data_IF_889949668697
#
_entry.id   IF_889949668697
#
_cell.length_a   1.000
_cell.length_b   1.000
_cell.length_c   1.000
_cell.angle_alpha   90.00
_cell.angle_beta   90.00
_cell.angle_gamma   90.00
#
_symmetry.space_group_name_H-M   'P 1'
#
loop_
_entity.id
_entity.type
_entity.pdbx_description
1 polymer ?
#
# COMPACT_ATOMS: atom_id res chain seq x y z
N UNK A 1 15.10 23.05 -2.21
CA UNK A 1 13.92 22.14 -1.96
C UNK A 1 12.51 22.88 -1.65
N UNK A 2 12.52 23.69 -0.86
CA UNK A 2 11.14 24.25 -0.76
C UNK A 2 10.53 25.15 -1.63
N UNK A 3 11.51 25.43 -3.11
CA UNK A 3 10.69 26.59 -3.57
C UNK A 3 10.07 26.15 -5.52
N UNK A 4 10.12 24.72 -4.85
CA UNK A 4 8.99 23.87 -6.38
C UNK A 4 7.62 23.90 -5.63
N UNK A 5 7.55 24.04 -4.13
CA UNK A 5 6.75 23.40 -4.37
C UNK A 5 4.83 25.15 -4.08
N UNK A 6 5.63 26.16 -4.54
CA UNK A 6 4.37 27.61 -4.53
C UNK A 6 4.45 27.48 -5.77
N UNK A 7 4.87 26.87 -6.84
CA UNK A 7 4.48 27.22 -8.53
C UNK A 7 3.14 26.18 -9.35
N UNK A 8 2.27 25.12 -7.97
CA UNK A 8 1.57 23.99 -8.19
C UNK A 8 0.45 25.34 -8.31
N UNK A 9 -0.39 26.02 -9.05
CA UNK A 9 -1.91 26.76 -9.14
C UNK A 9 -2.93 25.64 -8.74
N UNK A 10 -3.55 26.25 -8.40
CA UNK A 10 -4.70 25.52 -7.61
C UNK A 10 -5.53 24.57 -8.91
N UNK A 11 -5.55 25.09 -10.04
CA UNK A 11 -6.03 24.38 -11.20
C UNK A 11 -5.08 23.25 -11.71
N UNK A 12 -3.90 23.80 -11.77
CA UNK A 12 -2.87 22.33 -11.93
C UNK A 12 -3.13 21.28 -10.42
N UNK A 13 -3.24 21.48 -9.57
CA UNK A 13 -3.81 20.57 -8.35
C UNK A 13 -4.96 19.86 -8.71
N UNK A 14 -5.70 20.23 -8.81
CA UNK A 14 -7.40 19.77 -9.56
C UNK A 14 -7.46 18.97 -10.54
N UNK A 15 -6.76 19.42 -11.84
CA UNK A 15 -6.24 18.98 -13.07
C UNK A 15 -5.90 17.21 -12.43
N UNK A 16 -4.55 17.52 -11.72
CA UNK A 16 -3.48 16.30 -11.80
C UNK A 16 -4.41 15.50 -10.70
N UNK A 17 -4.99 15.79 -10.12
CA UNK A 17 -6.22 14.91 -8.86
C UNK A 17 -6.83 14.42 -9.35
N UNK A 18 -7.70 14.90 -10.97
CA UNK A 18 -8.62 14.34 -11.50
C UNK A 18 -8.06 12.90 -12.76
N UNK A 19 -6.85 13.59 -13.33
CA UNK A 19 -6.37 12.70 -13.80
C UNK A 19 -5.68 10.98 -12.98
N UNK A 20 -5.20 11.52 -11.67
CA UNK A 20 -4.55 10.35 -11.37
C UNK A 20 -6.09 9.52 -10.18
N UNK A 21 -7.79 10.28 -10.17
CA UNK A 21 -8.97 9.39 -9.88
C UNK A 21 -9.50 8.60 -10.89
N UNK A 22 -8.84 8.74 -12.71
CA UNK A 22 -9.62 7.85 -13.45
C UNK A 22 -8.76 6.93 -13.07
N UNK A 23 -7.84 6.27 -12.25
CA UNK A 23 -7.22 4.99 -11.96
C UNK A 23 -7.43 4.22 -10.80
N UNK A 24 -9.05 5.05 -10.46
CA UNK A 24 -9.20 4.73 -8.82
C UNK A 24 -9.59 3.08 -8.90
N UNK A 25 -9.83 2.34 -10.31
CA UNK A 25 -9.75 0.98 -9.73
C UNK A 25 -9.35 0.53 -11.12
N UNK A 26 -7.71 0.95 -11.64
CA UNK A 26 -6.85 -0.20 -12.00
C UNK A 26 -5.27 0.80 -11.41
N UNK A 27 -5.41 0.23 -10.80
CA UNK A 27 -3.48 0.12 -10.28
C UNK A 27 -2.62 0.02 -10.87
N UNK A 28 -2.89 -1.34 -12.21
CA UNK A 28 -1.75 -1.59 -12.43
C UNK A 28 -1.80 -0.45 -13.80
N UNK A 29 -2.37 0.46 -14.04
CA UNK A 29 -2.31 1.37 -15.43
C UNK A 29 -1.82 2.40 -14.71
N UNK A 30 -2.30 3.27 -12.98
CA UNK A 30 -1.62 4.18 -12.22
C UNK A 30 -0.24 3.78 -12.09
N UNK A 31 0.07 2.55 -11.77
CA UNK A 31 1.36 2.27 -11.39
C UNK A 31 2.29 2.84 -13.40
N UNK A 32 2.21 2.20 -14.12
CA UNK A 32 2.88 2.73 -15.50
C UNK A 32 2.10 4.52 -15.28
N UNK A 33 1.44 5.09 -15.25
CA UNK A 33 1.12 6.91 -15.53
C UNK A 33 1.94 7.55 -14.22
N UNK A 34 1.77 7.24 -13.47
CA UNK A 34 2.66 8.10 -12.35
C UNK A 34 3.58 8.04 -12.07
N UNK A 35 4.77 7.17 -12.46
CA UNK A 35 6.14 7.46 -12.49
C UNK A 35 6.68 7.67 -13.39
N UNK A 36 8.18 8.01 -13.55
CA UNK A 36 8.64 8.58 -15.03
C UNK A 36 9.99 7.11 -15.60
N UNK A 37 8.73 6.06 -15.63
CA UNK A 37 9.49 5.11 -16.59
C UNK A 37 10.61 4.87 -17.46
N UNK A 38 11.47 4.39 -17.38
CA UNK A 38 12.66 4.68 -18.35
C UNK A 38 13.39 5.80 -18.14
N UNK A 39 13.52 6.41 -17.14
CA UNK A 39 14.22 8.14 -17.25
C UNK A 39 14.55 8.09 -15.67
N UNK A 40 16.00 8.81 -15.43
CA UNK A 40 16.45 9.13 -14.36
C UNK A 40 16.99 7.63 -13.72
N UNK A 41 16.38 7.86 -12.47
CA UNK A 41 16.12 6.64 -11.17
C UNK A 41 15.59 5.66 -11.62
N UNK A 42 14.73 5.18 -12.36
CA UNK A 42 13.49 4.19 -13.46
C UNK A 42 14.44 3.96 -14.72
N UNK A 43 15.35 4.39 -15.26
CA UNK A 43 16.39 4.31 -16.55
C UNK A 43 16.51 2.61 -16.80
N UNK A 44 15.89 2.05 -17.41
CA UNK A 44 16.02 0.46 -17.75
C UNK A 44 14.90 -0.17 -16.62
N UNK A 45 14.31 0.25 -15.53
CA UNK A 45 13.66 -0.26 -14.98
C UNK A 45 12.06 -0.69 -15.16
N UNK A 46 11.29 -1.51 -14.93
CA UNK A 46 10.44 -1.76 -15.03
C UNK A 46 9.38 -2.40 -13.65
N UNK A 47 7.90 -2.50 -14.04
CA UNK A 47 7.19 -3.20 -13.11
C UNK A 47 7.26 -4.91 -13.01
N UNK A 48 7.39 -5.78 -12.31
CA UNK A 48 7.58 -7.10 -12.61
C UNK A 48 5.76 -7.52 -12.79
N UNK A 49 6.48 -9.01 -13.76
CA UNK A 49 5.12 -9.29 -14.09
C UNK A 49 4.27 -9.86 -12.75
N UNK A 50 4.82 -10.11 -11.85
CA UNK A 50 3.91 -10.44 -10.94
C UNK A 50 3.27 -9.63 -9.80
N UNK A 51 4.11 -8.45 -9.87
CA UNK A 51 3.56 -6.82 -9.19
C UNK A 51 2.51 -6.32 -9.86
N UNK A 52 2.40 -6.78 -11.51
CA UNK A 52 1.31 -6.44 -12.15
C UNK A 52 0.35 -6.89 -12.46
N UNK A 53 0.46 -8.30 -12.16
CA UNK A 53 -0.97 -9.34 -11.95
C UNK A 53 -1.49 -8.89 -10.50
N UNK A 54 -0.57 -8.86 -9.52
CA UNK A 54 -1.46 -8.47 -7.96
C UNK A 54 -1.85 -6.85 -8.22
N UNK A 55 -1.51 -6.30 -8.68
CA UNK A 55 -2.18 -4.65 -9.20
C UNK A 55 -3.38 -4.85 -9.95
N UNK A 56 -3.68 -5.88 -10.68
CA UNK A 56 -4.62 -6.01 -11.60
C UNK A 56 -5.67 -7.10 -10.60
N UNK A 57 -5.47 -7.81 -10.08
CA UNK A 57 -6.39 -8.99 -9.22
C UNK A 57 -6.83 -7.99 -7.96
N UNK A 58 -6.24 -6.90 -7.74
CA UNK A 58 -6.83 -5.72 -6.92
C UNK A 58 -7.94 -4.72 -7.64
N UNK A 59 -7.20 -4.59 -8.45
CA UNK A 59 -8.48 -3.66 -9.95
C UNK A 59 -9.76 -4.55 -9.86
N UNK A 60 -9.30 -5.88 -10.28
CA UNK A 60 -11.17 -7.01 -10.65
C UNK A 60 -11.67 -6.75 -9.06
N UNK A 61 -10.84 -7.00 -7.92
CA UNK A 61 -11.67 -6.97 -6.74
C UNK A 61 -12.17 -5.86 -6.24
N UNK A 62 -12.07 -4.81 -6.90
CA UNK A 62 -12.97 -3.32 -6.51
C UNK A 62 -13.79 -3.57 -7.53
N UNK A 63 -13.88 -4.04 -8.30
CA UNK A 63 -15.57 -4.07 -8.76
C UNK A 63 -16.65 -4.57 -8.11
N UNK A 64 -15.92 -5.63 -7.53
CA UNK A 64 -17.07 -5.89 -6.71
C UNK A 64 -17.70 -5.18 -5.44
N UNK A 65 -18.54 -4.93 -5.16
CA UNK A 65 -18.74 -3.97 -4.34
C UNK A 65 -19.28 -4.94 -2.81
N UNK A 66 -18.86 -3.99 -1.69
CA UNK A 66 -18.94 -4.65 -0.35
C UNK A 66 -17.89 -5.79 -0.21
N UNK A 67 -17.19 -6.30 -0.50
CA UNK A 67 -15.95 -7.29 -0.70
C UNK A 67 -14.69 -6.84 -0.29
N UNK A 68 -14.34 -7.19 0.69
CA UNK A 68 -12.96 -6.88 1.62
C UNK A 68 -11.83 -7.61 0.59
N UNK A 69 -11.32 -6.89 0.15
CA UNK A 69 -9.87 -7.36 -1.00
C UNK A 69 -8.63 -7.72 0.15
N UNK A 70 -8.44 -9.18 -0.04
CA UNK A 70 -7.24 -9.76 1.12
C UNK A 70 -6.38 -10.31 0.07
N UNK A 71 -4.98 -9.56 -0.09
CA UNK A 71 -3.89 -10.03 -0.75
C UNK A 71 -2.78 -10.56 0.41
N UNK A 72 -2.27 -11.97 -0.25
CA UNK A 72 -1.05 -12.45 0.33
C UNK A 72 -0.36 -13.12 -0.26
N UNK A 73 1.19 -11.98 -0.20
CA UNK A 73 2.40 -12.48 -0.67
C UNK A 73 3.24 -13.41 0.02
N UNK A 74 3.49 -14.43 -0.78
CA UNK A 74 4.37 -14.94 0.65
C UNK A 74 5.96 -15.38 -0.53
N UNK A 75 7.23 -14.91 -0.20
CA UNK A 75 8.14 -14.32 -0.97
C UNK A 75 9.56 -14.65 -0.01
N UNK A 76 10.69 -14.68 -0.45
CA UNK A 76 12.14 -14.60 -0.30
C UNK A 76 12.11 -13.54 -0.41
N UNK A 77 13.30 -12.76 -0.06
CA UNK A 77 14.08 -10.94 0.01
C UNK A 77 14.30 -10.61 -1.91
N UNK A 78 14.23 -9.55 -1.75
CA UNK A 78 14.87 -8.81 -3.10
C UNK A 78 14.05 -9.06 -4.40
N UNK A 79 12.74 -8.98 -4.35
CA UNK A 79 11.77 -9.44 -5.36
C UNK A 79 10.72 -8.40 -5.39
N UNK A 80 11.17 -6.77 -5.04
CA UNK A 80 10.63 -6.12 -5.23
C UNK A 80 9.10 -5.54 -4.36
N UNK A 81 9.00 -6.40 -3.31
CA UNK A 81 7.84 -6.27 -2.37
C UNK A 81 7.67 -4.97 -1.97
N UNK A 82 8.64 -4.02 -1.35
CA UNK A 82 8.31 -2.79 -0.58
C UNK A 82 8.32 -1.62 -1.95
N UNK A 83 8.62 -1.96 -3.05
CA UNK A 83 8.08 -0.93 -4.43
C UNK A 83 6.56 -1.13 -4.60
N UNK A 84 6.14 -2.08 -4.41
CA UNK A 84 4.69 -2.87 -4.84
C UNK A 84 4.00 -1.98 -3.49
N UNK A 85 4.60 -2.14 -2.58
CA UNK A 85 3.96 -1.82 -0.91
C UNK A 85 3.84 0.07 -1.33
N UNK A 86 4.91 0.49 -1.62
CA UNK A 86 4.79 1.88 -1.80
C UNK A 86 3.92 2.21 -3.21
N UNK A 87 3.75 1.77 -4.13
CA UNK A 87 2.68 1.84 -5.44
C UNK A 87 1.42 2.13 -4.57
N UNK A 88 1.24 0.76 -3.89
CA UNK A 88 -0.39 0.88 -3.22
C UNK A 88 -0.74 1.45 -2.46
N UNK A 89 0.50 2.30 -1.19
CA UNK A 89 -0.01 3.39 -0.93
C UNK A 89 -0.44 4.45 -1.63
N UNK A 90 1.10 4.85 -2.46
CA UNK A 90 0.51 6.42 -3.35
C UNK A 90 -0.60 6.09 -3.99
N UNK A 91 -1.10 4.97 -4.47
CA UNK A 91 -2.54 4.54 -5.71
C UNK A 91 -3.65 4.85 -4.72
N UNK A 92 -3.76 4.14 -3.51
CA UNK A 92 -4.73 4.07 -2.31
C UNK A 92 -4.88 5.53 -2.44
N UNK A 93 -3.92 6.66 -1.90
CA UNK A 93 -4.43 7.67 -0.87
C UNK A 93 -4.52 8.41 -2.29
N UNK A 94 -4.04 8.36 -3.56
CA UNK A 94 -4.62 9.77 -4.81
C UNK A 94 -5.46 9.32 -5.53
N UNK A 95 -5.75 8.49 -5.40
CA UNK A 95 -7.18 7.70 -6.50
C UNK A 95 -8.62 8.02 -5.69
N UNK A 96 -8.77 8.43 -4.32
CA UNK A 96 -9.75 8.24 -3.70
C UNK A 96 -9.64 9.14 -2.32
N UNK A 97 -10.83 10.52 -3.06
CA UNK A 97 -10.89 11.50 -1.88
C UNK A 97 -11.35 10.42 -0.48
N UNK A 98 -10.60 11.57 0.88
CA UNK A 98 -10.24 10.76 2.26
C UNK A 98 -10.53 9.14 2.36
N UNK A 99 -9.25 8.93 1.82
CA UNK A 99 -8.69 7.62 1.76
C UNK A 99 -8.09 7.55 3.32
N UNK A 100 -8.28 7.01 3.95
CA UNK A 100 -7.33 5.83 5.17
C UNK A 100 -6.61 5.46 4.79
N UNK A 101 -5.76 4.42 5.89
CA UNK A 101 -4.84 3.55 5.84
C UNK A 101 -3.75 3.38 7.02
N UNK A 102 -3.26 2.05 6.82
CA UNK A 102 -2.34 1.73 7.69
C UNK A 102 -1.07 0.74 7.69
N UNK A 103 -0.58 1.37 7.69
CA UNK A 103 1.16 0.42 7.40
C UNK A 103 1.88 -0.20 8.70
N UNK A 104 1.90 -1.21 8.68
CA UNK A 104 2.80 -2.08 9.88
C UNK A 104 3.96 -2.79 9.50
N UNK A 105 4.90 -3.36 9.82
CA UNK A 105 5.83 -4.14 9.94
C UNK A 105 6.28 -5.09 11.12
N UNK A 106 7.36 -5.81 11.23
CA UNK A 106 7.61 -6.25 12.37
C UNK A 106 7.98 -6.11 13.48
N UNK A 107 8.86 -5.22 13.29
CA UNK A 107 9.33 -4.00 14.52
C UNK A 107 9.18 -2.22 14.06
N UNK A 108 9.37 -1.70 14.57
CA UNK A 108 8.90 -0.37 14.24
C UNK A 108 10.59 -0.17 13.49
N UNK A 109 11.54 -0.20 13.78
CA UNK A 109 12.65 0.27 13.24
C UNK A 109 12.80 -0.76 11.61
N UNK A 110 11.84 -1.87 11.19
CA UNK A 110 11.50 -2.21 10.19
C UNK A 110 10.72 -1.26 9.25
N UNK A 111 10.03 -1.13 9.82
CA UNK A 111 8.52 0.16 9.79
C UNK A 111 9.29 1.01 9.27
N UNK A 112 10.09 1.88 10.09
CA UNK A 112 10.95 3.42 9.95
C UNK A 112 11.89 3.35 8.23
N UNK A 113 12.98 2.28 8.80
CA UNK A 113 13.85 2.30 7.61
C UNK A 113 13.99 1.26 6.72
N UNK A 114 13.03 1.04 6.46
CA UNK A 114 12.92 0.01 5.24
C UNK A 114 11.64 0.40 4.33
N UNK A 115 10.36 -0.17 5.08
CA UNK A 115 8.82 0.23 4.51
C UNK A 115 8.85 1.30 4.27
N UNK A 116 8.52 2.33 5.00
CA UNK A 116 8.57 3.72 4.92
C UNK A 116 9.73 4.46 4.55
N UNK A 117 10.99 3.81 4.20
CA UNK A 117 11.70 4.95 3.45
C UNK A 117 11.92 4.65 2.21
N UNK A 118 11.50 3.28 2.22
CA UNK A 118 11.35 3.20 0.40
C UNK A 118 9.73 3.71 -0.15
N UNK A 119 9.26 4.17 0.65
CA UNK A 119 7.78 4.95 0.70
C UNK A 119 8.16 6.28 -0.01
N UNK A 120 9.59 7.04 0.64
CA UNK A 120 10.00 8.05 0.66
C UNK A 120 10.76 8.16 -0.91
N UNK A 121 11.41 7.13 -1.21
CA UNK A 121 11.87 7.11 -2.52
C UNK A 121 11.04 7.26 -3.75
N UNK A 122 9.84 6.78 -3.30
CA UNK A 122 8.74 6.59 -4.70
C UNK A 122 7.72 7.48 -4.38
N UNK A 123 7.45 7.90 -3.39
CA UNK A 123 7.07 9.48 -3.29
C UNK A 123 7.54 10.61 -3.89
N UNK A 124 9.26 10.66 -4.10
CA UNK A 124 9.83 11.48 -4.78
C UNK A 124 9.68 11.74 -6.41
N UNK A 125 9.63 10.10 -6.91
CA UNK A 125 9.32 10.30 -8.18
C UNK A 125 8.06 10.40 -9.07
N UNK A 126 7.18 10.50 -7.53
CA UNK A 126 5.19 10.14 -7.98
C UNK A 126 5.02 11.94 -8.13
N UNK A 127 4.24 11.44 -9.74
CA UNK A 127 3.94 12.78 -10.21
C UNK A 127 3.02 13.74 -9.41
N UNK A 128 2.00 12.80 -8.59
CA UNK A 128 1.14 13.16 -7.36
C UNK A 128 2.03 14.12 -6.39
N UNK A 129 2.78 14.06 -6.00
CA UNK A 129 3.66 14.28 -4.81
C UNK A 129 2.98 15.94 -4.40
N UNK A 130 2.60 16.56 -5.00
CA UNK A 130 2.11 18.15 -4.66
C UNK A 130 1.04 17.92 -4.04
N UNK A 131 0.27 17.07 -4.37
CA UNK A 131 -1.28 17.08 -3.45
C UNK A 131 -0.97 16.33 -1.90
N UNK A 132 0.05 15.60 -1.55
CA UNK A 132 0.31 15.10 -0.15
C UNK A 132 1.10 15.36 0.48
N UNK A 133 1.88 15.72 1.53
CA UNK A 133 2.49 15.66 2.48
C UNK A 133 2.80 14.45 3.24
N UNK A 134 4.35 14.08 3.11
CA UNK A 134 5.21 13.05 3.47
C UNK A 134 6.22 13.26 4.81
N UNK A 135 5.86 12.87 5.70
CA UNK A 135 6.61 12.67 7.04
C UNK A 135 6.93 10.99 7.76
N UNK A 136 7.90 11.19 8.66
CA UNK A 136 8.45 9.90 9.37
C UNK A 136 7.03 8.41 9.63
N UNK A 137 5.81 9.28 9.91
CA UNK A 137 5.07 8.85 10.57
C UNK A 137 3.86 8.62 9.47
N UNK A 138 3.78 9.61 8.19
CA UNK A 138 2.19 9.99 7.82
C UNK A 138 2.38 10.38 6.32
N UNK A 139 1.44 9.81 5.33
CA UNK A 139 1.29 10.41 4.40
C UNK A 139 0.01 10.92 4.19
N UNK A 140 -0.42 12.40 3.93
CA UNK A 140 -1.48 12.89 4.42
C UNK A 140 -1.74 13.74 2.94
N UNK A 141 -3.22 14.36 2.76
CA UNK A 141 -3.42 15.72 2.23
C UNK A 141 -2.61 16.42 2.29
N UNK A 142 -2.43 17.36 1.36
CA UNK A 142 -1.67 18.98 1.82
C UNK A 142 -2.72 19.92 1.66
N UNK A 143 -4.05 19.54 1.35
CA UNK A 143 -5.40 20.59 1.75
C UNK A 143 -5.67 20.17 3.34
N UNK A 144 -5.33 21.26 4.26
CA UNK A 144 -5.25 21.47 5.47
C UNK A 144 -6.93 21.02 6.11
N UNK A 145 -7.51 21.12 5.66
CA UNK A 145 -9.41 21.18 5.78
C UNK A 145 -9.37 19.37 5.90
N UNK A 146 -8.27 18.09 5.08
CA UNK A 146 -8.48 17.17 4.51
C UNK A 146 -7.24 16.15 5.48
N UNK A 147 -6.02 16.26 5.95
CA UNK A 147 -5.18 16.72 6.73
C UNK A 147 -5.41 15.38 7.81
N UNK A 148 -6.49 15.28 8.47
CA UNK A 148 -6.73 14.31 9.53
C UNK A 148 -8.11 13.39 8.82
N UNK A 149 -8.21 13.36 7.94
CA UNK A 149 -9.34 12.52 7.11
C UNK A 149 -8.91 11.98 6.23
N UNK A 150 -8.04 12.06 5.10
CA UNK A 150 -7.06 12.29 4.02
C UNK A 150 -5.55 11.16 4.08
N UNK A 151 -5.80 10.13 4.78
CA UNK A 151 -4.09 9.81 5.02
C UNK A 151 -3.85 8.55 5.34
N UNK A 152 -2.75 8.33 5.04
CA UNK A 152 -2.16 6.73 5.78
C UNK A 152 -0.75 6.79 6.74
N UNK A 153 -1.29 6.05 7.49
CA UNK A 153 0.06 6.20 8.86
C UNK A 153 0.67 5.18 9.15
N UNK A 154 1.93 4.88 9.29
CA UNK A 154 2.43 4.00 9.67
C UNK A 154 3.12 3.77 11.11
N UNK A 155 1.95 2.63 11.85
CA UNK A 155 1.75 2.34 13.24
C UNK A 155 2.55 1.37 13.84
N UNK A 156 3.53 1.16 14.11
CA UNK A 156 4.43 -0.17 14.84
C UNK A 156 2.99 -0.88 15.59
N UNK A 157 2.93 -1.89 15.26
CA UNK A 157 2.35 -3.05 16.28
C UNK A 157 2.48 -3.14 17.63
N UNK A 158 1.85 -3.67 18.87
CA UNK A 158 2.21 -4.06 19.60
C UNK A 158 0.60 -5.00 20.38
N UNK A 159 1.35 -5.70 20.89
CA UNK A 159 0.44 -7.09 21.53
C UNK A 159 -0.41 -6.33 22.59
N UNK A 160 0.69 -5.57 23.35
CA UNK A 160 -0.25 -4.60 24.37
C UNK A 160 -1.13 -3.21 24.43
N UNK A 161 -1.36 -3.08 22.78
CA UNK A 161 -2.20 -2.06 22.52
C UNK A 161 -2.47 -2.16 21.13
N UNK A 162 -3.40 -3.58 20.52
CA UNK A 162 -3.46 -3.66 19.50
C UNK A 162 -4.77 -2.53 19.05
N UNK A 163 -5.21 -2.34 20.12
CA UNK A 163 -6.39 -1.12 19.60
C UNK A 163 -6.29 -0.14 18.84
N UNK A 164 -4.87 0.49 18.34
CA UNK A 164 -4.12 1.16 17.30
C UNK A 164 -4.50 1.01 15.61
N UNK A 165 -5.38 -0.38 15.65
CA UNK A 165 -5.84 -1.38 14.67
C UNK A 165 -7.46 -1.12 14.62
N UNK A 166 -7.80 -1.03 15.96
CA UNK A 166 -9.63 -1.05 15.81
C UNK A 166 -10.28 0.67 15.36
N UNK A 167 -9.48 1.15 15.28
CA UNK A 167 -10.43 2.76 14.86
C UNK A 167 -10.62 2.29 13.22
N UNK A 168 -10.37 1.50 12.37
CA UNK A 168 -9.86 1.99 10.63
C UNK A 168 -11.54 1.77 10.16
N UNK A 169 -12.19 2.58 10.60
CA UNK A 169 -13.43 3.30 10.15
C UNK A 169 -13.34 4.16 9.00
N UNK A 170 -13.77 4.14 8.00
CA UNK A 170 -14.23 5.40 6.80
C UNK A 170 -15.43 4.92 5.82
N UNK A 171 -16.53 4.82 6.62
CA UNK A 171 -17.19 4.11 5.70
C UNK A 171 -18.04 5.12 4.56
N UNK A 172 -18.20 4.43 3.36
CA UNK A 172 -18.29 4.72 2.23
C UNK A 172 -17.35 5.65 1.80
N UNK A 173 -15.74 5.26 2.03
CA UNK A 173 -14.80 5.45 1.14
C UNK A 173 -13.64 4.80 1.46
N UNK A 174 -12.43 4.81 1.13
CA UNK A 174 -11.32 3.71 1.15
C UNK A 174 -10.77 3.30 2.12
N UNK A 175 -10.03 2.10 2.46
CA UNK A 175 -9.39 1.70 3.43
C UNK A 175 -8.14 0.63 3.02
N UNK A 176 -7.05 1.20 3.47
CA UNK A 176 -5.72 0.32 2.70
C UNK A 176 -5.22 0.00 4.11
N UNK A 177 -5.30 -1.44 4.13
CA UNK A 177 -4.31 -2.15 5.52
C UNK A 177 -2.92 -2.64 4.75
N UNK A 178 -1.80 -2.51 5.42
CA UNK A 178 -0.40 -3.01 4.65
C UNK A 178 -0.17 -3.92 5.88
N UNK A 179 0.49 -4.73 5.72
CA UNK A 179 0.83 -5.86 6.67
C UNK A 179 2.75 -6.31 5.88
N UNK A 180 3.30 -5.27 6.50
CA UNK A 180 4.27 -5.68 6.05
C UNK A 180 5.63 -6.95 6.88
N UNK A 181 6.25 -7.60 6.13
CA UNK A 181 7.19 -9.04 6.89
C UNK A 181 5.86 -9.37 8.26
N UNK A 182 4.61 -9.55 7.75
CA UNK A 182 3.83 -10.21 8.29
C UNK A 182 3.48 -11.68 8.73
N UNK A 183 4.41 -12.24 8.16
CA UNK A 183 4.69 -13.69 9.32
C UNK A 183 5.22 -13.39 10.42
N UNK A 184 5.59 -12.32 11.00
CA UNK A 184 5.80 -11.98 12.50
C UNK A 184 4.86 -11.16 13.35
N UNK A 185 3.87 -10.85 12.22
CA UNK A 185 2.72 -10.39 13.22
C UNK A 185 1.98 -11.21 14.17
N UNK A 186 1.82 -10.58 15.15
CA UNK A 186 1.01 -11.05 16.26
C UNK A 186 -0.52 -11.71 15.93
N UNK A 187 -1.14 -12.78 15.87
CA UNK A 187 -2.61 -13.30 15.83
C UNK A 187 -3.13 -11.97 16.20
N UNK A 188 -3.15 -11.42 17.27
CA UNK A 188 -4.26 -10.44 18.03
C UNK A 188 -3.76 -9.46 17.40
N UNK A 189 -3.53 -8.66 16.40
CA UNK A 189 -3.15 -8.09 15.31
C UNK A 189 -4.38 -8.19 14.29
N UNK A 190 -4.17 -9.32 13.98
CA UNK A 190 -4.77 -9.59 12.69
C UNK A 190 -6.58 -9.62 13.40
N UNK A 191 -6.79 -10.25 14.15
CA UNK A 191 -7.88 -10.51 14.86
C UNK A 191 -8.52 -8.82 15.04
N UNK A 192 -7.99 -8.56 15.50
CA UNK A 192 -7.82 -6.64 15.96
C UNK A 192 -8.28 -6.61 14.44
N UNK A 193 -7.85 -6.42 13.50
CA UNK A 193 -8.26 -6.01 12.13
C UNK A 193 -9.31 -6.46 11.42
N UNK A 194 -9.33 -7.74 11.64
CA UNK A 194 -10.73 -8.38 11.15
C UNK A 194 -11.93 -7.73 11.90
N UNK A 195 -11.79 -7.42 12.86
CA UNK A 195 -13.21 -6.67 13.26
C UNK A 195 -13.26 -5.02 12.79
N UNK A 196 -12.51 -4.73 12.50
CA UNK A 196 -12.43 -3.52 12.18
C UNK A 196 -12.85 -3.29 10.45
N UNK A 197 -12.75 -4.28 9.96
CA UNK A 197 -13.37 -4.29 8.51
C UNK A 197 -14.43 -4.67 7.97
N UNK A 198 -15.36 -4.00 9.05
CA UNK A 198 -16.84 -4.89 8.92
C UNK A 198 -17.55 -3.06 7.86
N UNK A 199 -17.10 -2.17 7.45
CA UNK A 199 -17.78 -0.95 7.56
C UNK A 199 -18.39 -1.18 5.73
N UNK A 200 -20.22 -1.09 5.94
CA UNK A 200 -20.27 -1.45 4.69
C UNK A 200 -20.23 -0.36 3.72
N UNK A 201 -20.03 -0.50 2.35
CA UNK A 201 -19.84 0.43 0.99
C UNK A 201 -19.00 0.85 1.28
N UNK A 202 -17.76 0.01 1.52
CA UNK A 202 -16.62 0.80 1.85
C UNK A 202 -15.80 0.43 1.12
N UNK A 203 -14.75 0.49 0.42
CA UNK A 203 -13.48 -0.13 -0.48
C UNK A 203 -12.36 -0.86 0.47
N UNK A 204 -12.20 -1.86 1.00
CA UNK A 204 -11.28 -2.21 2.12
C UNK A 204 -10.30 -3.10 1.29
N UNK A 205 -8.94 -2.76 1.43
CA UNK A 205 -7.74 -3.36 0.85
C UNK A 205 -7.09 -3.97 2.47
N UNK A 206 -6.45 -4.92 2.05
CA UNK A 206 -5.79 -5.65 3.36
C UNK A 206 -4.89 -6.45 2.48
N UNK A 207 -3.62 -6.40 2.34
CA UNK A 207 -1.95 -6.71 1.72
C UNK A 207 -1.24 -6.96 2.71
N UNK A 208 -0.91 -8.16 2.89
CA UNK A 208 -0.01 -8.91 3.50
C UNK A 208 1.28 -9.04 2.90
N UNK A 209 2.33 -9.16 3.06
CA UNK A 209 3.49 -9.31 2.75
C UNK A 209 4.69 -10.01 3.76
N UNK A 210 5.16 -10.99 3.15
CA UNK A 210 6.05 -11.97 4.00
C UNK A 210 7.21 -12.91 3.73
N UNK A 211 8.06 -13.30 4.30
CA UNK A 211 8.56 -14.30 4.06
C UNK A 211 7.79 -15.90 4.79
N UNK A 212 7.72 -16.67 3.98
CA UNK A 212 7.02 -18.19 4.60
C UNK A 212 8.09 -18.70 5.67
N UNK A 213 8.61 -18.13 6.86
CA UNK A 213 9.34 -18.50 7.36
C UNK A 213 8.87 -19.41 9.04
N UNK A 214 8.00 -18.82 8.95
CA UNK A 214 6.87 -20.10 9.95
C UNK A 214 5.54 -20.57 9.67
N UNK A 215 5.62 -22.11 10.26
CA UNK A 215 4.60 -23.26 9.87
C UNK A 215 3.51 -22.79 10.83
N UNK A 216 3.34 -21.87 11.29
CA UNK A 216 2.28 -21.60 11.68
C UNK A 216 1.37 -20.22 12.19
N UNK A 217 0.59 -19.79 12.54
CA UNK A 217 0.36 -18.18 12.70
C UNK A 217 -0.76 -17.58 11.45
N UNK A 218 -1.50 -16.29 11.46
CA UNK A 218 -2.14 -15.86 10.59
C UNK A 218 -1.77 -15.95 9.47
N UNK A 219 -0.58 -15.33 9.35
CA UNK A 219 -0.15 -15.19 7.29
C UNK A 219 -0.04 -16.57 7.01
N UNK A 220 0.69 -17.79 7.97
CA UNK A 220 0.94 -18.89 7.49
C UNK A 220 -0.85 -19.82 6.88
N UNK A 221 -2.26 -19.55 7.87
CA UNK A 221 -3.21 -19.44 7.12
C UNK A 221 -3.84 -19.15 6.59
N UNK A 222 -3.14 -17.85 5.62
CA UNK A 222 -3.82 -17.08 4.73
C UNK A 222 -3.69 -18.18 3.44
N UNK A 223 -2.87 -18.96 3.78
CA UNK A 223 -2.23 -19.91 2.86
C UNK A 223 -2.86 -21.11 2.76
N UNK A 224 -3.28 -21.49 4.26
CA UNK A 224 -4.38 -22.89 4.39
C UNK A 224 -5.16 -22.68 5.10
N UNK A 225 -5.27 -22.37 6.38
CA UNK A 225 -6.59 -22.59 7.21
C UNK A 225 -7.59 -21.41 6.77
N UNK A 226 -7.17 -20.05 6.28
CA UNK A 226 -7.81 -19.12 5.71
C UNK A 226 -8.20 -19.32 4.24
N UNK A 227 -7.33 -19.86 3.80
CA UNK A 227 -6.68 -20.08 1.98
C UNK A 227 -8.66 -19.74 0.92
N UNK A 228 -9.34 -19.81 1.21
CA UNK A 228 -10.65 -19.38 0.23
C UNK A 228 -11.00 -17.71 0.58
N UNK A 229 -10.43 -17.29 1.52
CA UNK A 229 -10.48 -16.09 2.04
C UNK A 229 -9.54 -15.02 0.94
N UNK A 230 -8.32 -15.37 0.91
CA UNK A 230 -7.68 -14.80 0.68
C UNK A 230 -6.83 -15.27 -1.12
N UNK A 231 -6.44 -13.93 -1.95
CA UNK A 231 -5.98 -14.04 -2.87
C UNK A 231 -4.58 -14.03 -2.38
N UNK A 232 -3.66 -15.85 -3.58
CA UNK A 232 -2.46 -15.80 -2.73
C UNK A 232 -1.81 -15.67 -4.19
N UNK A 233 -0.41 -15.62 -3.03
CA UNK A 233 0.77 -15.58 -4.60
C UNK A 233 2.11 -16.43 -3.48
N UNK A 234 2.68 -16.93 -4.38
CA UNK A 234 3.65 -18.03 -3.57
C UNK A 234 5.24 -17.27 -4.94
N UNK A 235 5.94 -16.54 -4.74
CA UNK A 235 6.93 -16.24 -5.34
C UNK A 235 7.96 -16.51 -5.19
N UNK A 236 8.91 -17.57 -5.78
CA UNK A 236 10.06 -17.91 -6.08
C UNK A 236 11.39 -17.05 -5.84
N UNK A 237 11.81 -16.58 -4.98
CA UNK A 237 12.91 -15.55 -5.29
C UNK A 237 13.88 -15.66 -6.78
N UNK A 238 14.21 -17.09 -6.90
CA UNK A 238 15.31 -17.66 -7.97
C UNK A 238 14.33 -17.49 -9.50
N UNK A 239 13.53 -17.41 -9.50
CA UNK A 239 12.73 -17.02 -10.91
C UNK A 239 12.39 -15.65 -11.53
N UNK A 240 12.40 -14.99 -10.58
CA UNK A 240 11.96 -13.26 -10.59
C UNK A 240 13.20 -12.47 -10.95
N UNK A 241 13.63 -12.32 -12.51
CA UNK A 241 14.18 -11.52 -13.08
C UNK A 241 14.78 -10.37 -11.93
N UNK A 242 16.24 -10.37 -11.30
CA UNK A 242 16.42 -9.39 -10.67
C UNK A 242 16.97 -8.29 -11.87
N UNK A 243 16.06 -7.27 -11.97
CA UNK A 243 16.70 -6.17 -13.34
C UNK A 243 18.54 -5.76 -12.10
N UNK A 244 19.39 -6.69 -12.92
CA UNK A 244 21.00 -6.24 -13.05
C UNK A 244 21.19 -5.00 -12.96
N UNK A 245 21.59 -4.15 -12.05
CA UNK A 245 21.85 -2.90 -12.05
C UNK A 245 22.94 -3.70 -12.52
N UNK A 246 24.17 -3.62 -13.11
CA UNK A 246 25.36 -3.66 -13.46
C UNK A 246 25.85 -2.16 -13.59
#
# INVERSE_FOLDING_TARGET
>A
MAKKLSEFSAENKVALATFLGEFAHDPAGFVWAAFPWGEGELDGQTPQEWQLELLEDVGKGLKTVGQVIREAVASGNGIGKSALVSWLILWSISTFEDCKGVVTANTDTQLRTKTWAELAKWYRLFIGNPLFEYTATSLYSSDSKHEKTWRIDAIPWSEQNPEAFAGLHNQGRRILIVFDEASAIADVIWETVEGATTDANTEILWCCFGNPTRPSGRFFDCFNKFRNFWHKKQIDSRTVRISSTS
#
